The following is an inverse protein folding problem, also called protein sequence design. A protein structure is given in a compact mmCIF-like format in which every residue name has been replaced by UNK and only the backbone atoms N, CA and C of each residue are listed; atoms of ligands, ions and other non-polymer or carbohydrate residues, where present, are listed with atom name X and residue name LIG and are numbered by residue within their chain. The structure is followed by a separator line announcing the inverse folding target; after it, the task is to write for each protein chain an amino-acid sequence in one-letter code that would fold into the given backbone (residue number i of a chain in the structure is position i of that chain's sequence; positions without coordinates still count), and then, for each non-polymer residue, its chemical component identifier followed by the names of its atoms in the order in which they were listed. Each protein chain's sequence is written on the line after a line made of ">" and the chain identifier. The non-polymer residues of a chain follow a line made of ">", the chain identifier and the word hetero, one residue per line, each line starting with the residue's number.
data_IF_041106495180
#
_entry.id   IF_041106495180
#
_cell.length_a   1.000
_cell.length_b   1.000
_cell.length_c   1.000
_cell.angle_alpha   90.00
_cell.angle_beta   90.00
_cell.angle_gamma   90.00
#
_symmetry.space_group_name_H-M   'P 1'
#
loop_
_entity.id
_entity.type
_entity.pdbx_description
1 polymer ?
#
# COMPACT_ATOMS: atom_id res chain seq x y z
N UNK A 1 30.62 56.04 87.65
CA UNK A 1 30.93 57.47 87.07
C UNK A 1 31.68 57.29 85.98
N UNK A 2 30.97 57.52 84.93
CA UNK A 2 30.27 57.81 83.92
C UNK A 2 30.67 59.42 82.98
N UNK A 3 32.02 59.90 82.94
CA UNK A 3 32.20 60.73 82.68
C UNK A 3 33.53 61.24 80.92
N UNK A 4 33.66 60.28 80.81
CA UNK A 4 34.64 59.98 79.56
C UNK A 4 34.58 58.45 78.48
N UNK A 5 32.95 58.05 78.74
CA UNK A 5 32.17 57.06 78.03
C UNK A 5 33.49 55.34 77.98
N UNK A 6 34.65 55.43 79.22
CA UNK A 6 35.23 54.26 79.65
C UNK A 6 34.51 53.77 80.64
N UNK A 7 34.32 52.17 80.46
CA UNK A 7 33.51 51.84 81.49
C UNK A 7 34.53 51.06 82.15
N UNK A 8 34.74 51.16 83.55
CA UNK A 8 35.69 50.87 85.02
C UNK A 8 34.75 50.16 85.72
N UNK A 9 35.43 49.04 86.00
CA UNK A 9 35.02 48.22 87.35
C UNK A 9 35.52 48.52 88.30
N UNK A 10 35.09 49.49 88.86
CA UNK A 10 35.51 50.13 90.38
C UNK A 10 35.71 49.12 91.41
N UNK A 11 35.01 48.01 91.93
CA UNK A 11 35.08 46.63 92.23
C UNK A 11 36.54 46.01 92.33
N UNK A 12 37.32 45.92 90.78
CA UNK A 12 38.49 45.40 90.33
C UNK A 12 39.36 46.38 90.84
N UNK A 13 39.16 47.82 90.20
CA UNK A 13 39.97 48.83 90.89
C UNK A 13 40.57 48.97 92.45
N UNK A 14 39.82 49.03 93.40
CA UNK A 14 39.49 48.80 94.73
C UNK A 14 40.40 47.46 95.18
N UNK A 15 40.74 46.54 94.34
CA UNK A 15 41.39 45.50 95.17
C UNK A 15 42.73 45.37 94.83
N UNK A 16 43.46 46.65 94.44
CA UNK A 16 45.01 46.67 94.37
C UNK A 16 45.76 45.56 94.15
N UNK A 17 45.55 44.83 92.93
CA UNK A 17 46.18 43.21 92.46
C UNK A 17 45.99 43.28 91.07
N UNK A 18 46.76 42.48 90.81
CA UNK A 18 47.00 42.07 88.80
C UNK A 18 45.70 42.48 88.19
N UNK A 19 44.75 42.88 88.82
CA UNK A 19 42.85 42.92 88.19
C UNK A 19 43.14 44.45 87.78
N UNK A 20 43.30 45.56 88.90
CA UNK A 20 43.73 46.96 89.07
C UNK A 20 44.22 47.38 87.57
N UNK A 21 45.50 46.63 87.64
CA UNK A 21 46.07 47.31 86.65
C UNK A 21 45.43 47.24 85.39
N UNK A 22 44.68 46.21 85.11
CA UNK A 22 43.85 45.83 83.96
C UNK A 22 42.80 46.84 83.16
N UNK A 23 42.51 47.06 84.64
CA UNK A 23 41.36 48.62 84.43
C UNK A 23 42.11 49.88 84.50
N UNK A 24 42.90 50.19 84.70
CA UNK A 24 43.89 51.93 84.64
C UNK A 24 44.67 51.53 82.73
N UNK A 25 44.62 50.32 82.35
CA UNK A 25 45.49 49.98 81.27
C UNK A 25 44.21 50.35 80.10
N UNK A 26 43.08 50.45 80.74
CA UNK A 26 41.79 51.21 79.86
C UNK A 26 41.99 52.41 79.70
N UNK A 27 42.28 52.85 80.62
CA UNK A 27 42.53 54.38 80.36
C UNK A 27 43.62 55.20 79.91
N UNK A 28 44.84 54.20 80.39
CA UNK A 28 46.11 54.67 79.57
C UNK A 28 46.43 54.17 78.06
N UNK A 29 45.84 52.87 77.88
CA UNK A 29 45.73 53.02 76.20
C UNK A 29 45.28 54.33 75.48
N UNK A 30 44.21 55.01 76.30
CA UNK A 30 43.12 55.97 75.21
C UNK A 30 44.35 57.20 75.34
N UNK A 31 44.73 57.31 76.57
CA UNK A 31 45.98 58.22 76.63
C UNK A 31 46.77 58.33 76.15
N UNK A 32 47.29 56.98 75.49
CA UNK A 32 48.51 56.66 75.27
C UNK A 32 48.32 57.06 73.09
N UNK A 33 47.06 56.24 72.63
CA UNK A 33 46.63 56.46 71.18
C UNK A 33 46.53 58.08 71.22
N UNK A 34 45.87 58.37 72.42
CA UNK A 34 45.82 60.17 71.99
C UNK A 34 47.08 60.98 71.85
N UNK A 35 48.01 60.53 72.50
CA UNK A 35 49.60 61.63 72.77
C UNK A 35 50.01 61.08 71.39
N UNK A 36 50.39 59.70 70.93
CA UNK A 36 51.02 59.26 69.63
C UNK A 36 50.70 59.68 68.73
N UNK A 37 49.76 60.36 68.57
CA UNK A 37 48.03 61.16 67.69
C UNK A 37 48.98 62.21 66.95
N UNK A 38 49.63 62.91 68.14
CA UNK A 38 49.91 64.73 68.32
C UNK A 38 51.60 64.86 68.46
N UNK A 39 52.42 63.27 67.94
CA UNK A 39 53.89 63.50 68.69
C UNK A 39 54.86 63.20 67.50
N UNK A 40 54.15 63.22 65.89
CA UNK A 40 55.16 63.19 64.60
C UNK A 40 54.44 63.54 63.75
N UNK A 41 54.33 64.59 63.52
CA UNK A 41 54.40 65.33 62.73
C UNK A 41 55.39 66.55 62.24
N UNK A 42 56.26 66.51 61.69
CA UNK A 42 57.33 66.77 61.02
C UNK A 42 58.72 66.41 60.82
N UNK A 43 59.28 66.10 59.74
CA UNK A 43 60.35 65.94 59.08
C UNK A 43 60.84 64.54 57.87
N UNK A 44 60.71 65.68 56.67
CA UNK A 44 61.72 64.89 55.76
C UNK A 44 61.43 63.73 54.75
N UNK A 45 60.80 63.53 53.72
CA UNK A 45 60.90 63.04 52.51
C UNK A 45 62.57 62.61 52.79
N UNK A 46 62.19 60.81 52.72
CA UNK A 46 63.11 60.18 52.25
C UNK A 46 62.37 59.38 51.64
N UNK A 47 62.62 58.47 50.18
CA UNK A 47 62.39 57.44 49.16
C UNK A 47 62.21 56.20 49.81
N UNK A 48 62.01 55.88 51.65
CA UNK A 48 62.43 54.97 51.81
C UNK A 48 60.86 54.17 52.03
N UNK A 49 59.74 53.78 51.14
CA UNK A 49 59.11 52.96 51.38
C UNK A 49 58.34 52.69 49.63
N UNK A 50 59.84 52.43 48.35
CA UNK A 50 59.19 52.12 46.93
C UNK A 50 59.49 50.23 47.30
N UNK A 51 59.46 50.06 48.57
CA UNK A 51 59.75 48.28 48.66
C UNK A 51 58.18 47.71 49.27
N UNK A 52 57.20 48.39 49.98
CA UNK A 52 55.60 47.72 50.54
C UNK A 52 54.59 48.19 49.49
N UNK A 53 55.25 48.75 48.59
CA UNK A 53 54.17 48.83 47.10
C UNK A 53 54.40 47.83 46.21
N UNK A 54 53.79 46.57 46.68
CA UNK A 54 53.70 45.04 45.74
C UNK A 54 51.91 45.83 46.50
N UNK A 55 51.76 46.15 44.89
CA UNK A 55 50.63 46.46 44.19
C UNK A 55 49.78 45.30 44.36
N UNK A 56 48.93 44.78 45.48
CA UNK A 56 48.12 44.01 45.48
C UNK A 56 47.01 43.39 44.03
N UNK A 57 47.72 43.91 42.77
CA UNK A 57 47.17 44.04 41.49
C UNK A 57 46.40 42.92 41.35
N UNK A 58 46.39 41.47 41.56
CA UNK A 58 46.03 39.88 41.76
C UNK A 58 44.70 40.09 42.52
N UNK A 59 44.89 40.28 43.31
CA UNK A 59 43.17 40.28 44.36
C UNK A 59 42.01 41.88 43.85
N UNK A 60 43.28 42.76 43.24
CA UNK A 60 41.99 43.91 42.98
C UNK A 60 41.46 43.29 41.44
N UNK A 61 42.41 42.69 40.69
CA UNK A 61 41.90 42.78 39.22
C UNK A 61 40.56 42.14 39.06
N UNK A 62 40.67 40.89 40.16
CA UNK A 62 39.27 40.24 40.30
C UNK A 62 38.19 41.12 40.58
N UNK A 63 38.55 41.96 41.61
CA UNK A 63 36.95 43.12 42.10
C UNK A 63 36.73 43.78 40.74
N UNK A 64 37.99 44.45 40.06
CA UNK A 64 38.12 45.55 38.71
C UNK A 64 37.32 44.71 37.58
N UNK A 65 37.53 43.33 37.82
CA UNK A 65 36.31 42.74 36.03
C UNK A 65 34.99 42.55 36.99
N UNK A 66 34.60 42.17 38.51
CA UNK A 66 33.59 42.27 39.20
C UNK A 66 32.80 43.45 38.44
N UNK A 67 33.79 44.43 38.65
CA UNK A 67 33.05 45.99 38.86
C UNK A 67 32.41 46.67 37.34
N UNK A 68 33.66 46.30 36.37
CA UNK A 68 33.44 46.48 35.07
C UNK A 68 32.03 45.34 34.60
N UNK A 69 31.65 44.17 34.92
CA UNK A 69 30.62 43.40 34.89
C UNK A 69 29.58 44.12 35.12
N UNK A 70 29.38 44.33 36.35
CA UNK A 70 28.11 45.11 37.20
C UNK A 70 27.94 46.88 36.49
N UNK A 71 29.40 47.49 35.92
CA UNK A 71 28.95 48.62 35.44
C UNK A 71 28.33 48.18 34.02
N UNK A 72 28.51 47.33 33.49
CA UNK A 72 27.72 46.51 32.02
C UNK A 72 26.61 46.13 32.22
N UNK A 73 25.88 45.83 33.66
CA UNK A 73 25.18 45.32 34.11
C UNK A 73 24.01 46.24 34.28
N UNK A 74 24.46 47.70 35.00
CA UNK A 74 23.71 48.97 35.10
C UNK A 74 23.73 49.11 34.10
N UNK A 75 24.51 49.71 32.62
CA UNK A 75 24.12 50.34 31.52
C UNK A 75 23.11 49.32 30.87
N UNK A 76 23.07 48.30 30.92
CA UNK A 76 21.56 47.42 30.42
C UNK A 76 20.40 47.08 31.14
N UNK A 77 20.74 47.06 32.21
CA UNK A 77 19.66 47.49 33.42
C UNK A 77 18.85 48.77 32.97
N UNK A 78 19.62 49.41 32.89
CA UNK A 78 19.68 51.61 33.09
C UNK A 78 18.70 51.48 31.49
N UNK A 79 19.24 50.93 30.32
CA UNK A 79 18.69 50.82 29.38
C UNK A 79 17.26 50.49 29.12
N UNK A 80 17.31 49.12 29.76
CA UNK A 80 16.26 48.66 29.50
C UNK A 80 14.60 49.53 30.48
N UNK A 81 15.50 50.01 31.41
CA UNK A 81 14.40 50.43 32.13
C UNK A 81 13.94 51.82 31.61
N UNK A 82 15.09 52.75 30.95
CA UNK A 82 15.02 53.87 29.91
C UNK A 82 13.70 53.34 29.07
N UNK A 83 13.77 52.70 28.90
CA UNK A 83 12.70 51.96 27.26
C UNK A 83 11.46 51.30 28.35
N UNK A 84 11.24 51.12 29.57
CA UNK A 84 10.04 50.96 29.99
C UNK A 84 9.55 51.54 30.46
N UNK A 85 10.11 52.84 31.17
CA UNK A 85 9.64 53.65 31.78
C UNK A 85 8.98 55.10 30.29
N UNK A 86 10.13 54.75 28.91
CA UNK A 86 9.35 55.51 28.15
C UNK A 86 7.75 55.18 27.23
N UNK A 87 7.18 53.59 28.23
CA UNK A 87 6.06 53.44 27.43
C UNK A 87 5.20 52.82 28.73
N UNK A 88 5.38 53.84 30.04
CA UNK A 88 4.40 53.75 30.89
C UNK A 88 3.16 54.40 30.64
N UNK A 89 3.86 55.57 30.39
CA UNK A 89 2.51 56.43 29.61
C UNK A 89 1.24 55.99 29.01
N UNK A 90 1.69 55.08 28.08
CA UNK A 90 0.33 54.99 27.03
C UNK A 90 0.46 53.50 27.94
N UNK A 91 0.97 52.80 28.20
CA UNK A 91 0.85 51.34 29.22
C UNK A 91 -0.44 51.58 30.48
N UNK A 92 -0.31 52.80 30.70
CA UNK A 92 -0.57 52.97 32.24
C UNK A 92 -2.03 53.26 31.06
N UNK A 93 -2.14 54.39 30.28
CA UNK A 93 -3.41 54.72 29.96
C UNK A 93 -4.33 53.18 29.30
N UNK A 94 -3.58 52.54 28.09
CA UNK A 94 -4.47 51.10 28.12
C UNK A 94 -4.58 50.43 29.25
N UNK A 95 -4.11 50.52 30.14
CA UNK A 95 -4.24 49.38 31.37
C UNK A 95 -5.34 50.27 32.20
N UNK A 96 -5.56 51.42 32.31
CA UNK A 96 -6.44 52.36 33.19
C UNK A 96 -7.83 52.06 31.96
N UNK A 97 -7.74 52.16 30.98
CA UNK A 97 -8.84 51.78 29.91
C UNK A 97 -9.71 50.70 30.00
N UNK A 98 -8.90 49.92 29.69
CA UNK A 98 -9.34 48.29 29.95
C UNK A 98 -9.86 47.81 31.32
N UNK A 99 -9.03 48.20 32.32
CA UNK A 99 -9.70 48.37 33.74
C UNK A 99 -11.44 48.84 34.20
N UNK A 100 -11.34 50.30 33.19
CA UNK A 100 -12.24 50.89 33.69
C UNK A 100 -13.71 50.90 32.32
N UNK A 101 -12.97 49.92 31.44
CA UNK A 101 -13.94 49.18 30.64
C UNK A 101 -14.98 48.28 31.65
N UNK A 102 -16.43 48.88 31.65
CA UNK A 102 -17.54 47.67 32.48
C UNK A 102 -17.29 46.66 31.91
N UNK A 103 -17.33 45.37 32.48
CA UNK A 103 -17.28 44.10 32.08
C UNK A 103 -18.84 43.97 31.40
N UNK A 104 -19.20 43.46 30.24
CA UNK A 104 -20.24 43.24 29.73
C UNK A 104 -20.96 42.35 29.94
N UNK A 105 -21.19 41.58 31.32
CA UNK A 105 -21.16 39.89 32.21
C UNK A 105 -23.12 40.06 31.32
N UNK A 106 -23.45 41.02 31.41
CA UNK A 106 -25.09 40.77 30.28
C UNK A 106 -24.93 40.20 29.04
N UNK A 107 -24.16 40.59 28.28
CA UNK A 107 -23.95 40.24 26.78
C UNK A 107 -22.76 38.69 26.74
N UNK A 108 -21.78 38.61 27.64
CA UNK A 108 -21.48 37.01 27.99
C UNK A 108 -22.66 36.18 28.15
N UNK A 109 -23.67 36.21 29.27
CA UNK A 109 -24.55 35.88 29.71
C UNK A 109 -25.17 35.42 28.54
N UNK A 110 -25.78 36.65 27.91
CA UNK A 110 -26.87 36.39 26.33
C UNK A 110 -26.27 34.85 25.36
N UNK A 111 -24.78 35.15 25.39
CA UNK A 111 -24.21 34.32 24.82
C UNK A 111 -24.32 33.48 24.75
N UNK A 112 -23.90 33.01 26.28
CA UNK A 112 -24.14 31.86 26.80
C UNK A 112 -25.09 30.99 26.76
N UNK A 113 -26.02 31.83 26.91
CA UNK A 113 -27.24 31.30 26.80
C UNK A 113 -27.91 30.83 25.67
N UNK A 114 -27.75 31.62 24.34
CA UNK A 114 -27.86 30.56 23.31
C UNK A 114 -26.83 29.77 22.89
N UNK A 115 -25.76 29.36 23.29
CA UNK A 115 -24.49 28.79 22.84
C UNK A 115 -25.40 27.39 23.61
N UNK A 116 -26.39 27.38 25.36
CA UNK A 116 -26.76 26.26 25.73
C UNK A 116 -27.55 26.05 24.96
N UNK A 117 -28.67 26.77 23.89
CA UNK A 117 -29.57 26.33 23.84
C UNK A 117 -29.90 25.94 22.38
N UNK A 118 -28.47 25.80 21.30
CA UNK A 118 -27.99 25.34 20.70
C UNK A 118 -27.19 23.82 20.74
N UNK A 119 -26.51 23.98 21.77
CA UNK A 119 -25.96 22.49 22.17
C UNK A 119 -27.01 21.32 22.77
N UNK A 120 -28.24 22.29 23.44
CA UNK A 120 -29.55 21.10 23.68
C UNK A 120 -30.40 20.86 22.64
N UNK A 121 -30.51 22.08 21.26
CA UNK A 121 -30.90 21.62 20.31
C UNK A 121 -30.45 20.27 19.72
N UNK A 122 -28.96 20.49 19.68
CA UNK A 122 -28.10 19.88 19.31
C UNK A 122 -27.69 18.28 19.62
N UNK A 123 -28.48 17.80 21.23
CA UNK A 123 -28.59 17.00 21.64
C UNK A 123 -29.73 16.24 21.55
N UNK A 124 -30.85 17.36 21.60
CA UNK A 124 -32.16 16.65 20.77
C UNK A 124 -32.50 16.01 19.52
N UNK A 125 -31.78 16.50 18.40
CA UNK A 125 -31.54 16.12 17.32
C UNK A 125 -30.73 14.76 17.36
N UNK A 126 -29.54 14.58 18.14
CA UNK A 126 -28.77 13.62 18.13
C UNK A 126 -29.38 12.11 18.99
N UNK A 127 -30.28 12.77 19.65
CA UNK A 127 -31.18 11.47 20.47
C UNK A 127 -32.62 11.14 19.51
N UNK A 128 -33.18 11.89 18.65
CA UNK A 128 -33.81 11.81 17.66
C UNK A 128 -33.62 10.71 16.69
N UNK A 129 -32.22 11.24 16.10
CA UNK A 129 -31.36 9.99 15.45
C UNK A 129 -31.05 8.69 15.78
N UNK A 130 -30.81 8.62 17.03
CA UNK A 130 -30.69 7.48 18.07
C UNK A 130 -31.80 6.82 17.93
N UNK A 131 -32.71 7.00 18.10
CA UNK A 131 -34.26 6.60 18.15
C UNK A 131 -34.67 5.86 16.69
N UNK A 132 -34.83 6.81 15.46
CA UNK A 132 -34.60 6.46 14.52
C UNK A 132 -33.72 5.33 14.28
N UNK A 133 -32.47 5.34 14.34
CA UNK A 133 -31.32 3.91 14.00
C UNK A 133 -32.22 3.03 14.91
N UNK A 134 -32.52 2.78 16.01
CA UNK A 134 -32.98 1.77 16.99
C UNK A 134 -34.08 1.36 16.63
N UNK A 135 -35.06 1.80 15.71
CA UNK A 135 -36.31 1.62 14.86
C UNK A 135 -35.84 0.96 13.84
N UNK A 136 -35.01 1.33 13.16
CA UNK A 136 -34.21 0.49 11.99
C UNK A 136 -33.82 -0.51 12.38
N UNK A 137 -33.06 -0.53 13.29
CA UNK A 137 -32.29 -2.23 13.76
C UNK A 137 -33.30 -3.21 14.23
N UNK A 138 -34.16 -2.76 14.55
CA UNK A 138 -35.31 -3.82 14.70
C UNK A 138 -36.14 -4.35 13.56
N UNK A 139 -36.53 -3.18 12.53
CA UNK A 139 -37.35 -3.46 11.69
C UNK A 139 -36.05 -4.43 10.31
N UNK A 140 -34.74 -4.14 10.44
CA UNK A 140 -33.70 -4.77 9.77
C UNK A 140 -33.63 -6.30 10.38
N UNK A 141 -33.25 -6.67 11.74
CA UNK A 141 -33.04 -7.78 12.62
C UNK A 141 -34.53 -8.87 12.14
N UNK A 142 -36.19 -7.87 12.47
CA UNK A 142 -36.80 -8.41 11.56
C UNK A 142 -36.97 -9.56 10.47
N UNK A 143 -36.48 -8.22 8.98
CA UNK A 143 -36.20 -8.62 7.82
C UNK A 143 -35.42 -9.91 7.89
N UNK A 144 -34.38 -10.02 8.16
CA UNK A 144 -33.35 -10.89 8.55
C UNK A 144 -33.64 -12.64 8.93
N UNK A 145 -34.09 -12.03 10.05
CA UNK A 145 -34.91 -13.96 10.80
C UNK A 145 -35.40 -14.36 9.74
N UNK A 146 -37.01 -13.16 9.15
CA UNK A 146 -37.65 -13.55 7.85
C UNK A 146 -36.89 -14.43 7.00
N UNK A 147 -35.68 -13.91 6.63
CA UNK A 147 -34.64 -14.14 5.54
C UNK A 147 -33.88 -15.48 5.83
N UNK A 148 -33.58 -15.80 7.02
CA UNK A 148 -32.78 -16.94 7.37
C UNK A 148 -34.26 -18.13 7.36
N UNK A 149 -34.83 -18.03 8.26
CA UNK A 149 -35.81 -18.47 7.99
C UNK A 149 -36.76 -19.74 6.35
N UNK A 150 -36.80 -18.88 5.51
CA UNK A 150 -36.99 -18.83 4.66
C UNK A 150 -35.97 -19.64 3.53
N UNK A 151 -34.87 -19.04 3.66
CA UNK A 151 -33.57 -19.64 3.46
C UNK A 151 -33.53 -21.33 3.90
N UNK A 152 -33.88 -21.44 5.38
CA UNK A 152 -33.66 -22.66 6.33
C UNK A 152 -34.77 -23.54 5.18
N UNK A 153 -35.76 -23.15 5.21
CA UNK A 153 -36.74 -23.78 4.52
C UNK A 153 -36.71 -24.62 3.22
N UNK A 154 -36.04 -23.15 2.18
CA UNK A 154 -35.36 -23.78 0.63
C UNK A 154 -34.47 -24.83 0.99
N UNK A 155 -33.63 -24.40 1.76
CA UNK A 155 -32.46 -25.31 1.99
C UNK A 155 -32.78 -27.30 2.30
N UNK A 156 -33.98 -26.96 3.03
CA UNK A 156 -34.23 -28.36 3.66
C UNK A 156 -35.11 -28.99 1.78
N UNK A 157 -36.02 -28.57 1.35
CA UNK A 157 -36.47 -28.58 0.40
C UNK A 157 -35.56 -29.42 -0.60
N UNK A 158 -34.31 -28.07 -1.02
CA UNK A 158 -33.16 -28.68 -1.68
C UNK A 158 -32.62 -29.84 -1.52
N UNK A 159 -32.38 -30.01 -0.25
CA UNK A 159 -31.60 -31.35 0.31
C UNK A 159 -32.67 -32.69 -0.16
N UNK A 160 -34.15 -32.39 0.48
CA UNK A 160 -35.00 -33.66 -0.03
C UNK A 160 -34.69 -33.65 -1.06
N UNK A 161 -34.88 -32.74 -2.31
CA UNK A 161 -34.92 -33.02 -3.89
C UNK A 161 -33.70 -33.77 -4.05
N UNK A 162 -32.73 -33.54 -3.85
CA UNK A 162 -31.35 -33.85 -3.77
C UNK A 162 -31.01 -35.36 -3.59
N UNK A 163 -32.08 -35.80 -2.27
CA UNK A 163 -32.10 -37.39 -1.69
C UNK A 163 -32.62 -38.14 -3.18
N UNK A 164 -33.81 -37.34 -3.03
CA UNK A 164 -34.55 -38.63 -3.93
C UNK A 164 -34.03 -38.42 -6.35
N UNK A 165 -33.36 -39.45 -5.77
CA UNK A 165 -33.29 -40.03 -7.25
C UNK A 165 -34.24 -39.86 -8.18
N UNK A 166 -34.44 -39.48 -9.30
CA UNK A 166 -35.52 -38.80 -10.00
C UNK A 166 -36.07 -40.53 -10.94
N UNK A 167 -37.34 -40.88 -10.89
CA UNK A 167 -37.75 -41.74 -11.84
C UNK A 167 -37.01 -42.36 -12.75
N UNK A 168 -36.74 -40.99 -13.99
CA UNK A 168 -36.16 -41.44 -14.95
C UNK A 168 -34.71 -41.83 -15.05
N UNK A 169 -34.01 -41.76 -13.91
CA UNK A 169 -32.97 -41.85 -14.01
C UNK A 169 -32.65 -43.09 -14.54
N UNK A 170 -32.89 -44.53 -13.33
CA UNK A 170 -33.17 -45.68 -14.32
C UNK A 170 -33.42 -45.89 -15.50
N UNK A 171 -34.24 -45.61 -16.94
CA UNK A 171 -34.29 -45.57 -17.81
C UNK A 171 -33.18 -45.13 -18.68
N UNK A 172 -32.50 -43.78 -18.15
CA UNK A 172 -31.29 -43.15 -18.69
C UNK A 172 -30.44 -43.90 -18.46
N UNK A 173 -29.73 -44.50 -17.57
CA UNK A 173 -29.09 -45.15 -17.93
C UNK A 173 -28.90 -46.16 -18.20
N UNK A 174 -29.88 -47.25 -18.40
CA UNK A 174 -30.32 -48.20 -19.38
C UNK A 174 -30.22 -47.85 -20.92
N UNK A 175 -30.82 -46.68 -21.41
CA UNK A 175 -30.64 -46.45 -22.42
C UNK A 175 -29.05 -45.86 -23.08
N UNK A 176 -28.29 -45.42 -21.99
CA UNK A 176 -26.86 -45.27 -21.81
C UNK A 176 -26.04 -46.49 -22.31
N UNK A 177 -26.08 -47.56 -21.30
CA UNK A 177 -25.50 -48.45 -21.74
C UNK A 177 -25.76 -49.52 -22.96
N UNK A 178 -27.01 -49.39 -23.11
CA UNK A 178 -27.26 -50.06 -24.62
C UNK A 178 -26.90 -49.23 -25.82
N UNK A 179 -27.14 -47.89 -26.19
CA UNK A 179 -26.10 -46.98 -26.50
C UNK A 179 -24.38 -47.11 -26.43
N UNK A 180 -24.36 -47.36 -25.52
CA UNK A 180 -22.44 -48.52 -25.61
C UNK A 180 -22.14 -49.69 -26.18
N UNK A 181 -23.18 -50.74 -26.04
CA UNK A 181 -23.02 -51.57 -26.54
C UNK A 181 -23.47 -51.18 -27.85
N UNK A 182 -24.47 -50.93 -29.31
CA UNK A 182 -24.74 -50.51 -30.31
C UNK A 182 -23.24 -50.25 -30.66
N UNK A 183 -22.49 -48.71 -30.12
CA UNK A 183 -21.07 -48.20 -30.46
C UNK A 183 -20.39 -49.17 -30.95
N UNK A 184 -20.16 -49.44 -29.61
CA UNK A 184 -19.66 -50.50 -29.90
C UNK A 184 -19.48 -51.98 -31.27
N UNK A 185 -20.67 -52.62 -31.08
CA UNK A 185 -20.71 -53.19 -32.56
C UNK A 185 -20.95 -52.95 -33.55
N UNK A 186 -21.25 -51.01 -33.90
CA UNK A 186 -20.60 -50.34 -34.99
C UNK A 186 -19.35 -50.36 -35.49
N UNK A 187 -18.45 -50.04 -33.97
CA UNK A 187 -17.16 -49.54 -34.29
C UNK A 187 -16.59 -51.11 -35.09
N UNK A 188 -16.44 -51.90 -34.51
CA UNK A 188 -16.74 -53.61 -35.17
C UNK A 188 -16.66 -53.26 -36.23
N UNK A 189 -17.92 -53.53 -37.36
CA UNK A 189 -18.83 -53.07 -38.10
C UNK A 189 -18.24 -52.34 -38.96
N UNK A 190 -17.65 -51.46 -38.46
CA UNK A 190 -17.17 -50.11 -39.63
C UNK A 190 -15.18 -50.81 -40.05
N UNK A 191 -15.08 -51.19 -39.08
CA UNK A 191 -13.31 -51.96 -38.96
C UNK A 191 -13.35 -52.64 -40.27
N UNK A 192 -14.32 -53.67 -40.09
CA UNK A 192 -14.66 -55.02 -41.21
C UNK A 192 -14.70 -54.33 -42.73
N UNK A 193 -16.05 -53.45 -42.24
CA UNK A 193 -16.42 -52.68 -43.63
C UNK A 193 -15.01 -52.15 -44.23
N UNK A 194 -14.19 -51.09 -43.83
CA UNK A 194 -13.25 -50.66 -44.06
C UNK A 194 -11.83 -51.40 -44.77
N UNK A 195 -12.07 -52.56 -43.92
CA UNK A 195 -10.70 -53.41 -44.57
C UNK A 195 -11.43 -54.22 -45.27
N UNK A 196 -12.49 -54.46 -45.88
CA UNK A 196 -13.22 -55.55 -47.01
C UNK A 196 -13.23 -54.37 -48.28
N UNK A 197 -13.52 -53.48 -47.80
CA UNK A 197 -13.33 -51.87 -48.58
C UNK A 197 -12.48 -52.20 -49.61
N UNK A 198 -11.16 -52.20 -48.17
CA UNK A 198 -9.79 -52.21 -48.90
C UNK A 198 -9.17 -53.15 -50.08
N UNK A 199 -9.54 -54.36 -49.53
CA UNK A 199 -9.11 -55.58 -49.96
C UNK A 199 -9.88 -55.53 -51.42
N UNK A 200 -10.81 -55.14 -51.55
CA UNK A 200 -11.69 -54.92 -53.06
C UNK A 200 -11.16 -54.00 -54.26
N UNK A 201 -10.69 -52.96 -53.18
CA UNK A 201 -10.16 -51.70 -54.00
C UNK A 201 -8.62 -52.56 -54.66
N UNK A 202 -7.78 -53.48 -53.79
CA UNK A 202 -6.53 -54.23 -54.16
C UNK A 202 -6.73 -54.92 -54.93
N UNK A 203 -7.80 -55.80 -54.95
CA UNK A 203 -8.24 -56.69 -56.09
C UNK A 203 -8.60 -56.12 -57.35
N UNK A 204 -8.94 -55.06 -57.52
CA UNK A 204 -9.45 -54.41 -58.64
C UNK A 204 -8.63 -54.01 -59.07
N UNK A 205 -7.29 -53.08 -58.78
CA UNK A 205 -6.26 -52.69 -58.66
C UNK A 205 -5.07 -53.83 -59.11
N UNK A 206 -4.91 -55.05 -58.83
CA UNK A 206 -4.35 -56.31 -59.40
C UNK A 206 -4.98 -56.66 -60.83
N UNK A 207 -6.29 -56.59 -60.72
CA UNK A 207 -7.05 -56.91 -62.15
C UNK A 207 -6.81 -55.88 -62.93
N UNK A 208 -7.12 -54.92 -63.01
CA UNK A 208 -6.35 -54.16 -63.93
C UNK A 208 -5.09 -53.94 -64.45
N UNK A 209 -3.87 -54.24 -63.36
CA UNK A 209 -2.50 -54.09 -63.70
C UNK A 209 -2.38 -55.73 -64.60
N UNK A 210 -2.89 -56.65 -64.21
CA UNK A 210 -2.87 -57.41 -65.18
C UNK A 210 -3.52 -57.06 -66.55
N UNK A 211 -4.85 -57.00 -66.38
CA UNK A 211 -5.15 -56.42 -67.43
C UNK A 211 -4.50 -55.59 -68.44
N UNK A 212 -4.01 -54.71 -68.06
CA UNK A 212 -2.85 -53.70 -68.43
C UNK A 212 -1.89 -54.31 -69.68
N UNK A 213 -1.01 -54.89 -68.07
CA UNK A 213 -0.08 -56.09 -68.51
C UNK A 213 0.05 -56.98 -69.88
N UNK A 214 -1.53 -57.79 -69.94
CA UNK A 214 -1.57 -58.32 -71.08
C UNK A 214 -2.37 -57.52 -71.99
N UNK A 215 -2.65 -56.27 -72.03
CA UNK A 215 -2.85 -55.30 -73.52
C UNK A 215 -1.53 -55.10 -73.82
N UNK A 216 -0.71 -54.58 -73.00
CA UNK A 216 0.41 -54.17 -73.20
C UNK A 216 1.59 -55.36 -73.91
N UNK A 217 1.58 -56.39 -73.35
CA UNK A 217 1.88 -57.58 -74.35
C UNK A 217 1.57 -58.28 -75.71
N UNK A 218 0.07 -58.02 -75.87
CA UNK A 218 -0.62 -58.15 -77.11
C UNK A 218 -0.28 -56.67 -78.20
N UNK A 219 0.25 -55.62 -77.69
CA UNK A 219 0.18 -54.76 -78.37
C UNK A 219 1.38 -54.74 -78.89
N UNK A 220 2.51 -55.59 -77.89
CA UNK A 220 4.08 -55.41 -78.64
C UNK A 220 4.07 -56.67 -79.42
N UNK A 221 3.10 -57.90 -79.28
CA UNK A 221 3.05 -58.82 -80.25
C UNK A 221 2.77 -58.21 -81.46
N UNK A 222 1.56 -57.43 -81.64
CA UNK A 222 1.38 -57.18 -82.97
C UNK A 222 2.13 -55.95 -83.51
N UNK A 223 2.67 -55.44 -82.88
CA UNK A 223 3.76 -54.71 -83.33
C UNK A 223 4.97 -55.34 -84.11
N UNK A 224 5.38 -56.66 -82.99
CA UNK A 224 6.44 -57.46 -83.60
C UNK A 224 5.66 -57.94 -84.79
N UNK A 225 4.19 -58.45 -85.11
CA UNK A 225 3.95 -58.87 -86.40
C UNK A 225 3.98 -58.28 -87.76
N UNK A 226 3.26 -56.73 -87.05
CA UNK A 226 3.52 -55.73 -88.42
C UNK A 226 5.21 -55.24 -88.64
N UNK A 227 6.06 -55.77 -87.63
CA UNK A 227 7.35 -55.51 -88.24
C UNK A 227 8.21 -56.86 -88.76
N UNK A 228 7.15 -57.73 -88.80
CA UNK A 228 7.96 -58.93 -89.21
C UNK A 228 7.59 -59.13 -90.65
N UNK A 229 6.21 -58.71 -90.75
CA UNK A 229 5.22 -58.61 -92.45
C UNK A 229 5.78 -57.31 -93.13
N UNK A 230 6.41 -56.01 -92.21
CA UNK A 230 7.09 -55.09 -93.15
C UNK A 230 8.13 -55.56 -93.65
N UNK A 231 9.21 -56.70 -92.88
CA UNK A 231 10.40 -56.96 -93.35
C UNK A 231 10.47 -58.13 -94.21
N UNK A 232 8.91 -58.94 -94.62
CA UNK A 232 9.04 -59.59 -95.83
C UNK A 232 8.10 -59.22 -96.76
N UNK A 233 7.69 -57.78 -96.61
CA UNK A 233 7.18 -56.87 -97.77
C UNK A 233 8.85 -56.04 -97.90
N UNK A 234 10.05 -56.00 -97.31
CA UNK A 234 10.68 -55.38 -97.45
C UNK A 234 11.93 -56.50 -98.48
N UNK A 235 11.41 -57.90 -97.88
CA UNK A 235 12.45 -58.90 -98.56
C UNK A 235 11.97 -59.45 -99.39
N UNK A 236 10.91 -59.20 -99.85
CA UNK A 236 9.98 -59.67 -101.02
C UNK A 236 9.35 -58.44 -101.74
N UNK A 237 9.97 -57.44 -101.76
CA UNK A 237 10.06 -56.86 -103.31
C UNK A 237 10.90 -55.48 -103.77
N UNK A 238 11.16 -56.23 -105.01
CA UNK A 238 11.56 -55.11 -106.05
C UNK A 238 10.23 -55.42 -106.94
N UNK A 239 9.67 -53.82 -107.15
CA UNK A 239 8.16 -53.37 -107.72
C UNK A 239 7.58 -53.62 -106.89
N UNK A 240 6.74 -52.46 -106.23
CA UNK A 240 6.35 -51.32 -106.75
C UNK A 240 4.84 -51.32 -106.98
N UNK A 241 3.94 -50.27 -106.59
CA UNK A 241 2.58 -50.13 -106.49
C UNK A 241 1.95 -49.55 -104.70
N UNK A 242 2.38 -48.62 -104.25
CA UNK A 242 1.73 -47.57 -103.78
C UNK A 242 0.42 -47.28 -103.48
N UNK A 243 -0.05 -47.67 -102.00
CA UNK A 243 -0.26 -46.55 -101.23
C UNK A 243 -1.88 -45.76 -100.98
N UNK A 244 -2.92 -45.94 -100.68
CA UNK A 244 -3.81 -45.15 -100.38
C UNK A 244 -4.82 -45.74 -99.00
N UNK A 245 -4.59 -46.30 -98.16
CA UNK A 245 -5.17 -45.71 -96.94
C UNK A 245 -6.21 -44.52 -96.81
N UNK A 246 -7.30 -45.25 -96.18
CA UNK A 246 -8.44 -44.95 -95.52
C UNK A 246 -9.58 -45.94 -94.87
N UNK A 247 -9.27 -46.70 -93.44
CA UNK A 247 -9.38 -46.45 -92.33
C UNK A 247 -10.90 -45.65 -92.44
N UNK A 248 -11.80 -45.69 -91.67
CA UNK A 248 -12.74 -45.02 -90.76
C UNK A 248 -14.01 -46.34 -89.81
N UNK A 249 -13.50 -46.30 -88.84
CA UNK A 249 -13.95 -46.79 -87.73
C UNK A 249 -15.98 -47.36 -87.88
N UNK A 250 -15.71 -48.26 -87.04
CA UNK A 250 -16.90 -48.61 -86.45
C UNK A 250 -17.01 -50.30 -85.61
N UNK A 251 -16.18 -50.35 -85.28
CA UNK A 251 -16.58 -51.37 -83.70
C UNK A 251 -17.13 -51.10 -82.56
N UNK A 252 -17.95 -51.10 -82.38
CA UNK A 252 -18.44 -50.88 -80.80
C UNK A 252 -19.67 -51.99 -80.22
N UNK A 253 -18.85 -52.81 -79.39
CA UNK A 253 -19.31 -53.47 -78.32
C UNK A 253 -19.49 -52.58 -77.04
N UNK A 254 -20.95 -52.80 -77.19
CA UNK A 254 -21.53 -52.76 -75.73
C UNK A 254 -20.17 -51.98 -74.47
N UNK A 255 -20.98 -50.70 -73.93
CA UNK A 255 -20.77 -49.85 -72.40
C UNK A 255 -22.08 -49.79 -72.23
N UNK A 256 -22.22 -50.57 -71.18
CA UNK A 256 -23.78 -49.50 -70.79
C UNK A 256 -22.95 -48.48 -69.54
N UNK A 257 -23.00 -47.22 -69.98
CA UNK A 257 -22.73 -46.04 -68.95
C UNK A 257 -24.00 -46.23 -67.97
N UNK A 258 -23.84 -46.52 -67.05
CA UNK A 258 -24.98 -46.24 -65.84
C UNK A 258 -23.48 -45.53 -65.05
N UNK A 259 -24.28 -44.23 -65.42
CA UNK A 259 -24.03 -42.85 -64.60
C UNK A 259 -24.11 -43.11 -63.07
N UNK A 260 -23.36 -43.83 -61.94
CA UNK A 260 -23.43 -43.38 -60.47
C UNK A 260 -22.64 -41.78 -60.43
N UNK A 261 -23.90 -41.05 -60.27
CA UNK A 261 -23.77 -39.74 -59.34
C UNK A 261 -25.35 -39.86 -59.11
N UNK A 262 -25.76 -39.80 -58.09
CA UNK A 262 -26.43 -39.54 -57.33
C UNK A 262 -26.00 -39.50 -55.26
N UNK A 263 -25.15 -39.12 -55.11
CA UNK A 263 -25.84 -38.58 -53.76
C UNK A 263 -26.31 -37.90 -53.67
N UNK A 264 -27.92 -38.29 -53.28
CA UNK A 264 -28.77 -37.29 -52.47
C UNK A 264 -28.50 -37.55 -50.89
N UNK A 265 -27.77 -36.89 -50.28
CA UNK A 265 -27.90 -36.31 -48.75
C UNK A 265 -29.78 -36.21 -48.78
N UNK A 266 -29.67 -37.09 -47.51
CA UNK A 266 -30.94 -36.73 -46.67
C UNK A 266 -30.30 -36.59 -45.02
N UNK A 267 -29.87 -35.16 -45.10
CA UNK A 267 -30.47 -35.00 -43.53
C UNK A 267 -31.73 -34.83 -43.03
N UNK A 268 -32.08 -34.67 -41.73
CA UNK A 268 -33.19 -34.76 -41.33
C UNK A 268 -33.96 -36.46 -41.07
N UNK A 269 -34.90 -37.08 -40.45
CA UNK A 269 -34.94 -36.19 -38.88
C UNK A 269 -35.59 -37.72 -38.03
N UNK A 270 -35.08 -37.94 -36.44
CA UNK A 270 -36.36 -37.86 -35.89
C UNK A 270 -35.65 -37.61 -34.77
N UNK A 271 -35.16 -36.85 -33.82
CA UNK A 271 -36.24 -36.19 -32.40
C UNK A 271 -37.18 -36.53 -32.56
N UNK A 272 -37.97 -37.83 -31.76
CA UNK A 272 -38.65 -37.97 -30.72
C UNK A 272 -39.26 -39.25 -30.24
N UNK A 273 -39.37 -38.91 -28.87
CA UNK A 273 -39.53 -40.50 -27.89
C UNK A 273 -38.15 -40.09 -26.98
#
# INVERSE_FOLDING_TARGET
>A
ATKAHIKLNTKKLYQADGYAVKELLKVTTVLYSAMNTKGVEHVDVSEEDSSKFKFNLGSKVADLKAARQLASETNSKGATLYDLLGKEAELREARTASIARPLEINEAEKVMKVAIGCVLEQVQKTKDMLSNVALDEVTLEAKIEKRKLELERSQKRLQTLQSVRPAFMDEYEKIEEQLQKQYSSYLEKFRNLTYMEQLLEDHHRTEQEMFEEASNMLRLMQNRLKEEEQHLLKSGNSDDSDVEIQEDEGSDSEVEHRPMVNQRTTTETLLQG
#
